data_IF_263672910346
#
_entry.id   IF_263672910346
#
_cell.length_a   1.000
_cell.length_b   1.000
_cell.length_c   1.000
_cell.angle_alpha   90.00
_cell.angle_beta   90.00
_cell.angle_gamma   90.00
#
_symmetry.space_group_name_H-M   'P 1'
#
loop_
_entity.id
_entity.type
_entity.pdbx_description
1 polymer ?
#
# COMPACT_ATOMS: atom_id res chain seq x y z
N UNK A 1 -20.15 -22.67 22.36
CA UNK A 1 -19.50 -21.34 23.08
C UNK A 1 -18.99 -20.48 21.84
N UNK A 2 -19.10 -20.06 21.10
CA UNK A 2 -18.71 -18.61 20.08
C UNK A 2 -17.23 -18.19 21.28
N UNK A 3 -16.10 -18.99 20.65
CA UNK A 3 -14.73 -17.96 21.09
C UNK A 3 -14.55 -16.71 20.22
N UNK A 4 -14.59 -15.75 20.57
CA UNK A 4 -14.38 -14.15 20.77
C UNK A 4 -12.97 -13.95 19.51
N UNK A 5 -12.93 -14.35 18.19
CA UNK A 5 -11.71 -14.17 17.99
C UNK A 5 -10.73 -12.54 17.85
N UNK A 6 -12.02 -11.62 17.78
CA UNK A 6 -11.11 -10.16 18.10
C UNK A 6 -10.07 -10.17 18.52
N UNK A 7 -8.96 -9.49 17.55
CA UNK A 7 -8.18 -9.01 18.31
C UNK A 7 -6.66 -9.95 18.32
N UNK A 8 -7.01 -11.08 18.18
CA UNK A 8 -5.98 -12.21 18.59
C UNK A 8 -4.91 -12.71 17.36
N UNK A 9 -3.51 -13.34 17.88
CA UNK A 9 -2.96 -13.29 17.36
C UNK A 9 -2.06 -14.94 17.24
N UNK A 10 -1.85 -15.27 15.29
CA UNK A 10 -1.44 -16.58 15.50
C UNK A 10 -0.28 -16.90 16.32
N UNK A 11 -0.23 -17.98 17.07
CA UNK A 11 0.70 -18.44 17.85
C UNK A 11 2.05 -18.65 16.94
N UNK A 12 2.22 -19.08 15.85
CA UNK A 12 3.48 -19.47 14.97
C UNK A 12 3.75 -18.41 14.26
N UNK A 13 3.07 -17.77 13.57
CA UNK A 13 2.99 -16.92 12.51
C UNK A 13 3.08 -15.55 12.75
N UNK A 14 2.22 -15.30 14.02
CA UNK A 14 2.47 -13.62 14.61
C UNK A 14 1.03 -12.39 13.86
N UNK A 15 0.46 -13.26 13.05
CA UNK A 15 -0.36 -12.93 12.13
C UNK A 15 -1.97 -12.61 13.13
N UNK A 16 -2.61 -11.92 12.62
CA UNK A 16 -3.88 -11.63 13.01
C UNK A 16 -5.13 -12.55 12.60
N UNK A 17 -5.89 -13.31 13.49
CA UNK A 17 -6.60 -14.23 12.91
C UNK A 17 -7.87 -13.95 12.95
N UNK A 18 -8.81 -13.72 11.72
CA UNK A 18 -10.00 -13.03 11.46
C UNK A 18 -10.66 -14.06 11.65
N UNK A 19 -12.27 -14.04 12.27
CA UNK A 19 -13.37 -14.58 12.26
C UNK A 19 -13.70 -15.56 11.32
N UNK A 20 -13.42 -15.01 9.91
CA UNK A 20 -13.16 -15.79 8.59
C UNK A 20 -12.10 -16.75 8.67
N UNK A 21 -11.39 -16.39 9.49
CA UNK A 21 -10.35 -17.69 9.08
C UNK A 21 -10.52 -18.90 9.98
N UNK A 22 -9.84 -19.98 9.39
CA UNK A 22 -9.74 -21.57 10.22
C UNK A 22 -8.97 -21.34 11.27
N UNK A 23 -9.40 -21.23 11.95
CA UNK A 23 -8.27 -21.03 13.57
C UNK A 23 -8.79 -23.00 14.16
N UNK A 24 -7.39 -22.83 15.00
CA UNK A 24 -7.18 -24.29 15.38
C UNK A 24 -6.48 -23.64 16.75
N UNK A 25 -7.13 -24.24 17.82
CA UNK A 25 -6.86 -24.20 19.04
C UNK A 25 -5.74 -25.25 19.75
N UNK A 26 -4.72 -24.97 19.93
CA UNK A 26 -3.87 -26.10 20.62
C UNK A 26 -4.62 -27.11 21.78
N UNK A 27 -5.00 -28.34 21.91
CA UNK A 27 -5.72 -28.81 22.68
C UNK A 27 -5.20 -28.76 24.65
N UNK A 28 -3.87 -28.44 24.28
CA UNK A 28 -3.45 -28.69 25.41
C UNK A 28 -3.26 -27.12 26.04
N UNK A 29 -2.53 -25.93 25.60
CA UNK A 29 -2.27 -24.77 26.52
C UNK A 29 -4.03 -23.77 25.86
N UNK A 30 -4.17 -24.31 24.41
CA UNK A 30 -5.43 -23.23 24.02
C UNK A 30 -5.10 -22.42 23.19
N UNK A 31 -3.63 -22.22 22.91
CA UNK A 31 -3.09 -21.16 21.98
C UNK A 31 -3.41 -21.18 20.55
N UNK A 32 -3.96 -20.05 19.81
CA UNK A 32 -4.43 -19.90 18.71
C UNK A 32 -3.58 -19.77 17.30
N UNK A 33 -3.96 -20.35 16.41
CA UNK A 33 -3.42 -20.89 15.35
C UNK A 33 -4.13 -20.76 13.99
N UNK A 34 -3.55 -20.38 12.54
CA UNK A 34 -3.97 -20.85 11.34
C UNK A 34 -3.82 -22.64 10.98
N UNK A 35 -5.12 -22.84 11.32
CA UNK A 35 -5.11 -24.21 10.78
C UNK A 35 -4.09 -24.37 9.54
N UNK A 36 -3.57 -23.96 8.39
CA UNK A 36 -2.48 -23.95 7.56
C UNK A 36 -0.95 -24.11 8.53
N UNK A 37 -1.20 -23.26 9.63
CA UNK A 37 0.39 -23.06 10.70
C UNK A 37 -0.03 -23.60 11.14
N UNK A 38 -0.66 -24.78 11.67
CA UNK A 38 -0.89 -25.68 12.85
C UNK A 38 -0.48 -27.14 11.90
N UNK A 39 -0.79 -27.37 10.66
CA UNK A 39 -0.68 -28.48 9.91
C UNK A 39 0.52 -28.28 9.08
N UNK A 40 1.31 -27.52 8.93
CA UNK A 40 2.30 -27.03 8.62
C UNK A 40 3.60 -27.91 9.80
N UNK A 41 3.22 -27.17 10.69
CA UNK A 41 4.22 -27.93 11.83
C UNK A 41 4.02 -29.24 12.20
N UNK A 42 2.48 -29.50 12.58
CA UNK A 42 2.17 -30.71 13.01
C UNK A 42 1.90 -31.25 14.51
N UNK A 43 2.06 -29.71 15.10
CA UNK A 43 2.16 -29.69 16.54
C UNK A 43 1.91 -28.31 16.87
N UNK A 44 1.87 -27.77 18.26
CA UNK A 44 1.52 -26.49 18.20
C UNK A 44 2.85 -25.77 18.43
N UNK A 45 2.79 -24.54 17.98
CA UNK A 45 3.91 -23.55 17.65
C UNK A 45 4.63 -23.15 19.26
N UNK A 46 3.84 -23.26 20.90
CA UNK A 46 4.03 -23.54 22.19
C UNK A 46 4.68 -24.73 22.52
N UNK A 47 4.63 -25.92 22.02
CA UNK A 47 4.54 -27.05 22.91
C UNK A 47 5.79 -27.52 23.55
N UNK A 48 6.87 -26.35 23.54
CA UNK A 48 7.83 -26.63 24.86
C UNK A 48 7.70 -25.75 25.72
N UNK A 49 6.47 -24.79 26.05
CA UNK A 49 5.98 -24.21 27.45
C UNK A 49 5.39 -25.01 27.73
N UNK A 50 4.92 -25.97 27.28
CA UNK A 50 3.47 -27.03 28.03
C UNK A 50 3.81 -27.49 29.21
N UNK A 51 2.78 -27.39 30.34
CA UNK A 51 3.74 -27.33 31.54
C UNK A 51 4.49 -26.74 32.18
N UNK A 52 5.11 -25.63 32.10
CA UNK A 52 5.89 -24.77 32.54
C UNK A 52 5.21 -23.46 32.90
N UNK A 53 5.68 -22.81 33.40
CA UNK A 53 5.03 -21.35 34.53
C UNK A 53 5.37 -20.52 32.90
N UNK A 54 5.77 -21.08 31.86
CA UNK A 54 5.25 -19.80 30.72
C UNK A 54 4.65 -20.89 29.30
N UNK A 55 3.80 -21.61 29.95
CA UNK A 55 2.68 -21.85 28.93
C UNK A 55 1.83 -20.67 28.69
N UNK A 56 1.20 -21.29 27.86
CA UNK A 56 0.17 -19.77 27.31
C UNK A 56 -0.63 -19.84 27.65
N UNK A 57 -1.12 -18.54 28.64
CA UNK A 57 -2.40 -18.18 29.37
C UNK A 57 -3.50 -16.88 28.81
N UNK A 58 -4.17 -17.91 28.10
CA UNK A 58 -4.95 -16.55 27.59
C UNK A 58 -5.55 -15.50 28.13
N UNK A 59 -6.11 -15.33 29.45
CA UNK A 59 -5.83 -13.80 30.46
C UNK A 59 -5.19 -12.93 30.02
N UNK A 60 -3.41 -13.74 30.57
CA UNK A 60 -2.40 -13.12 30.54
C UNK A 60 -2.11 -12.25 29.00
N UNK A 61 -2.28 -13.24 27.76
CA UNK A 61 -2.08 -12.47 26.25
C UNK A 61 -2.88 -12.05 25.89
N UNK A 62 -4.39 -11.96 26.82
CA UNK A 62 -5.41 -10.72 26.31
C UNK A 62 -5.12 -9.75 27.75
N UNK A 63 -4.49 -9.85 28.25
CA UNK A 63 -3.85 -8.33 29.06
C UNK A 63 -2.41 -7.83 28.55
N UNK A 64 -1.58 -8.66 27.89
CA UNK A 64 -0.45 -8.16 27.25
C UNK A 64 -1.17 -7.61 25.67
N UNK A 65 -2.32 -7.78 25.14
CA UNK A 65 -2.80 -7.31 24.31
C UNK A 65 -3.13 -6.15 24.75
N UNK A 66 -3.86 -5.78 25.48
CA UNK A 66 -4.38 -4.97 25.78
C UNK A 66 -3.37 -3.82 26.31
N UNK A 67 -2.07 -4.40 27.13
CA UNK A 67 -0.83 -3.23 27.35
C UNK A 67 -0.55 -3.02 26.23
N UNK A 68 0.00 -3.72 25.27
CA UNK A 68 0.43 -3.50 23.91
C UNK A 68 -0.37 -2.63 23.00
N UNK A 69 -1.51 -2.93 23.06
CA UNK A 69 -2.57 -2.05 22.61
C UNK A 69 -2.87 -0.49 23.16
N UNK A 70 -2.18 -0.30 24.61
CA UNK A 70 -2.10 0.53 25.03
C UNK A 70 -0.90 0.56 25.86
N UNK A 71 0.23 1.42 25.18
CA UNK A 71 1.62 1.70 25.71
C UNK A 71 1.39 2.84 26.26
N UNK A 72 1.07 2.84 27.66
CA UNK A 72 1.36 3.56 28.95
C UNK A 72 1.09 5.58 27.93
N UNK A 73 -0.45 5.49 27.78
CA UNK A 73 -1.05 6.77 27.85
C UNK A 73 -2.05 6.37 29.37
N UNK A 74 -1.45 7.03 29.96
CA UNK A 74 -2.31 7.46 30.94
C UNK A 74 -2.76 8.81 30.48
N UNK A 75 -3.78 8.81 29.54
CA UNK A 75 -4.77 10.06 29.44
C UNK A 75 -5.75 10.27 30.33
N UNK A 76 -5.75 10.13 31.71
CA UNK A 76 -7.18 11.06 31.74
C UNK A 76 -7.65 12.60 31.59
N UNK A 77 -8.54 11.81 30.45
CA UNK A 77 -8.71 12.79 29.13
C UNK A 77 -9.69 14.47 29.86
N UNK A 78 -9.54 14.61 31.27
CA UNK A 78 -9.96 15.94 31.46
C UNK A 78 -8.37 16.78 31.57
N UNK A 79 -7.22 16.42 31.64
CA UNK A 79 -6.03 17.06 32.22
C UNK A 79 -4.95 16.51 31.40
N UNK A 80 -4.62 16.05 30.19
CA UNK A 80 -3.51 16.03 29.06
C UNK A 80 -3.19 17.61 29.34
N UNK A 81 -2.30 17.73 30.43
CA UNK A 81 -0.52 19.07 30.18
C UNK A 81 0.48 17.80 30.57
N UNK A 82 1.37 17.87 29.13
CA UNK A 82 2.67 17.25 29.30
C UNK A 82 3.36 16.97 28.36
N UNK A 83 4.41 15.71 28.19
CA UNK A 83 5.07 15.03 27.24
C UNK A 83 4.48 14.18 26.82
N UNK A 84 4.46 13.78 25.78
CA UNK A 84 3.86 12.68 24.72
C UNK A 84 4.88 12.12 23.85
N UNK A 85 4.84 10.82 23.68
CA UNK A 85 6.67 10.07 23.11
C UNK A 85 5.37 10.05 21.80
N UNK A 86 5.97 10.27 20.58
CA UNK A 86 5.68 10.40 18.91
C UNK A 86 5.59 8.70 18.29
N UNK A 87 4.52 7.44 18.23
CA UNK A 87 4.36 6.71 17.74
C UNK A 87 5.23 6.82 16.58
N UNK A 88 5.67 7.80 15.86
CA UNK A 88 6.34 7.21 14.18
C UNK A 88 7.70 7.55 14.58
N UNK A 89 8.71 8.29 15.16
CA UNK A 89 10.04 8.46 15.84
C UNK A 89 10.35 8.49 17.30
N UNK A 90 9.62 8.05 18.01
CA UNK A 90 9.90 8.08 19.42
C UNK A 90 10.09 9.34 20.17
N UNK A 91 10.15 10.45 19.29
CA UNK A 91 10.43 11.85 20.20
C UNK A 91 9.63 12.45 20.96
N UNK A 92 10.02 12.59 22.11
CA UNK A 92 9.48 13.50 23.05
C UNK A 92 8.74 14.58 22.93
N UNK A 93 7.36 15.16 22.75
CA UNK A 93 7.24 16.65 22.56
C UNK A 93 5.73 17.09 23.21
N UNK A 94 5.39 18.11 23.25
CA UNK A 94 4.32 18.86 24.30
C UNK A 94 3.06 18.49 23.41
N UNK A 95 2.06 17.80 24.34
CA UNK A 95 0.73 17.53 23.90
C UNK A 95 0.07 18.97 23.13
N UNK A 96 0.19 19.98 23.50
CA UNK A 96 -0.19 21.31 22.82
C UNK A 96 0.38 21.53 20.87
N UNK A 97 0.84 20.59 20.54
CA UNK A 97 1.49 20.54 19.47
C UNK A 97 0.74 19.65 18.49
N UNK A 98 0.14 20.51 17.31
CA UNK A 98 -0.94 19.13 16.69
C UNK A 98 0.10 18.48 15.30
N UNK A 99 1.63 18.39 15.69
CA UNK A 99 2.42 17.32 15.28
C UNK A 99 3.75 17.16 15.88
N UNK A 100 4.38 16.25 15.90
CA UNK A 100 5.53 16.09 16.15
C UNK A 100 6.37 16.76 15.58
N UNK A 101 7.66 17.85 16.13
CA UNK A 101 8.30 18.86 15.56
C UNK A 101 9.27 18.21 15.05
N UNK A 102 9.85 16.94 15.16
CA UNK A 102 10.91 16.00 14.67
C UNK A 102 10.74 15.49 13.05
N UNK A 103 9.55 14.81 13.23
CA UNK A 103 9.39 13.68 12.30
C UNK A 103 7.62 14.60 11.36
N UNK A 104 7.23 15.46 11.68
CA UNK A 104 6.01 15.50 11.20
C UNK A 104 5.02 14.95 11.35
N UNK A 105 4.55 14.18 11.81
CA UNK A 105 3.54 12.74 12.42
C UNK A 105 2.39 13.81 13.27
N UNK A 106 1.45 13.87 13.29
CA UNK A 106 0.30 13.92 13.25
C UNK A 106 -0.12 13.58 14.88
N UNK A 107 -0.19 14.83 15.61
CA UNK A 107 -0.76 14.31 16.93
C UNK A 107 -1.97 13.58 16.96
N UNK A 108 -1.97 11.88 17.25
CA UNK A 108 -2.81 10.69 17.06
C UNK A 108 -3.96 11.40 18.73
N UNK A 109 -3.08 11.63 19.63
CA UNK A 109 -3.86 11.80 20.88
C UNK A 109 -4.76 12.94 21.11
N UNK A 110 -4.59 14.09 19.84
CA UNK A 110 -5.28 14.88 19.97
C UNK A 110 -6.40 14.87 18.82
N UNK A 111 -5.92 14.05 17.81
CA UNK A 111 -6.84 13.93 16.79
C UNK A 111 -8.20 12.65 16.92
N UNK A 112 -8.37 12.39 17.99
CA UNK A 112 -8.74 11.30 18.05
C UNK A 112 -9.79 10.62 19.93
N UNK A 113 -9.35 11.43 20.63
CA UNK A 113 -9.03 10.87 22.11
C UNK A 113 -8.74 9.81 22.28
N UNK A 114 -8.70 9.28 23.76
CA UNK A 114 -8.10 8.45 24.54
C UNK A 114 -8.81 7.14 23.62
N UNK A 115 -9.87 6.94 22.92
CA UNK A 115 -10.43 5.76 21.96
C UNK A 115 -9.59 5.52 20.49
N UNK A 116 -8.77 5.82 20.32
CA UNK A 116 -8.25 5.51 19.23
C UNK A 116 -6.56 5.35 19.00
N UNK A 117 -6.93 3.72 19.13
CA UNK A 117 -5.55 3.16 19.13
C UNK A 117 -4.93 3.42 17.98
N UNK A 118 -3.71 3.53 17.65
CA UNK A 118 -3.27 3.17 16.18
C UNK A 118 -2.10 2.73 15.79
N UNK A 119 -2.42 1.41 15.26
CA UNK A 119 -1.52 0.35 15.01
C UNK A 119 -0.41 1.01 14.09
N UNK A 120 0.45 1.58 13.85
CA UNK A 120 1.42 2.38 12.52
C UNK A 120 1.90 0.84 11.98
N UNK A 121 2.14 -0.03 12.43
CA UNK A 121 2.54 -1.58 11.96
C UNK A 121 1.85 -2.39 11.02
N UNK A 122 0.37 -2.16 12.06
CA UNK A 122 -0.69 -2.55 11.17
C UNK A 122 -0.46 -4.75 11.91
N UNK A 123 -0.11 -5.01 12.51
CA UNK A 123 0.30 -6.24 13.39
C UNK A 123 1.82 -6.50 12.82
N UNK A 124 2.39 -5.84 12.43
CA UNK A 124 3.41 -6.21 12.11
C UNK A 124 4.85 -5.83 13.84
N UNK A 125 5.70 -6.82 13.92
CA UNK A 125 6.59 -6.76 15.00
C UNK A 125 7.44 -5.64 14.61
N UNK A 126 7.84 -4.35 15.13
CA UNK A 126 8.94 -3.70 15.11
C UNK A 126 10.23 -3.93 14.72
N UNK A 127 10.66 -5.17 14.88
CA UNK A 127 11.83 -5.81 14.71
C UNK A 127 11.89 -6.45 13.14
N UNK A 128 10.83 -6.69 12.60
CA UNK A 128 10.23 -7.59 11.56
C UNK A 128 11.21 -7.51 10.35
N UNK A 129 12.49 -7.71 9.58
CA UNK A 129 13.07 -7.45 8.62
C UNK A 129 11.94 -7.61 7.42
N UNK A 130 11.91 -6.42 6.82
CA UNK A 130 10.85 -6.07 5.80
C UNK A 130 11.96 -6.32 4.65
N UNK A 131 13.43 -6.16 4.27
CA UNK A 131 14.08 -6.92 3.70
C UNK A 131 15.36 -5.83 3.27
N UNK A 132 16.70 -6.75 3.08
CA UNK A 132 17.93 -6.45 3.21
C UNK A 132 18.09 -5.99 4.63
N UNK A 133 17.83 -5.90 5.77
CA UNK A 133 18.09 -5.53 6.92
C UNK A 133 17.24 -4.12 7.40
N UNK A 134 16.13 -3.77 6.92
CA UNK A 134 15.45 -2.82 7.07
C UNK A 134 14.45 -3.22 8.06
N UNK A 135 14.24 -2.99 9.11
CA UNK A 135 13.23 -3.04 10.37
C UNK A 135 11.58 -2.88 9.56
N UNK A 136 10.36 -2.85 10.21
CA UNK A 136 9.28 -2.57 10.20
C UNK A 136 9.05 -1.16 10.60
N UNK A 137 9.90 -0.96 12.06
CA UNK A 137 9.86 -0.01 12.30
C UNK A 137 10.74 1.34 11.67
N UNK A 138 11.87 0.84 11.23
CA UNK A 138 12.55 1.98 10.37
C UNK A 138 11.50 2.33 9.11
N UNK A 139 11.01 1.43 8.06
CA UNK A 139 10.50 1.83 7.06
C UNK A 139 8.97 1.99 7.46
N UNK A 140 7.99 2.66 8.69
CA UNK A 140 7.39 3.01 8.84
C UNK A 140 7.83 4.92 8.86
N UNK A 141 8.44 5.34 9.34
CA UNK A 141 9.16 6.31 9.09
C UNK A 141 9.32 7.12 7.52
N UNK A 142 10.41 6.24 6.76
CA UNK A 142 9.30 6.40 5.62
C UNK A 142 8.40 6.66 4.28
N UNK A 143 7.47 5.63 5.19
CA UNK A 143 6.13 5.32 4.11
C UNK A 143 5.03 6.59 4.86
N UNK A 144 5.20 7.21 6.05
CA UNK A 144 4.42 7.87 6.75
C UNK A 144 3.24 7.75 6.81
N UNK A 145 2.40 8.52 6.42
CA UNK A 145 0.87 8.55 6.62
C UNK A 145 0.43 7.04 5.83
N UNK A 146 0.75 6.42 4.98
CA UNK A 146 0.70 4.87 5.08
C UNK A 146 0.98 4.17 5.20
N UNK A 147 1.45 4.00 6.44
CA UNK A 147 1.85 2.70 7.56
C UNK A 147 1.34 1.81 7.38
N UNK A 148 0.03 2.13 8.20
CA UNK A 148 -1.14 0.65 8.11
C UNK A 148 -0.92 -0.31 6.64
N UNK A 149 -1.16 0.70 5.67
CA UNK A 149 -1.14 -0.21 4.39
C UNK A 149 0.16 -1.24 4.28
N UNK A 150 1.09 -0.36 4.02
CA UNK A 150 2.35 -0.45 3.49
C UNK A 150 3.06 -1.25 4.23
N UNK A 151 3.14 -1.37 5.74
CA UNK A 151 4.40 -1.95 6.59
C UNK A 151 3.58 -3.61 6.69
N UNK A 152 2.52 -4.03 6.18
CA UNK A 152 1.84 -5.53 6.41
C UNK A 152 2.00 -5.77 5.05
N UNK A 153 1.56 -5.45 4.08
CA UNK A 153 1.90 -5.52 2.76
C UNK A 153 3.59 -5.63 2.51
N UNK A 154 4.59 -5.17 2.79
CA UNK A 154 5.66 -5.26 2.79
C UNK A 154 6.51 -6.34 3.37
N UNK A 155 5.91 -6.86 4.68
CA UNK A 155 6.23 -8.56 5.13
C UNK A 155 5.50 -9.21 4.75
N UNK A 156 4.34 -9.51 4.11
CA UNK A 156 4.25 -10.04 3.11
C UNK A 156 4.33 -10.13 1.68
N UNK A 157 5.37 -9.68 1.22
CA UNK A 157 6.16 -9.41 -0.01
C UNK A 157 7.52 -9.88 0.00
N UNK A 158 7.85 -10.80 -0.62
CA UNK A 158 9.65 -11.23 -0.39
C UNK A 158 9.87 -11.79 -1.83
N UNK A 159 11.56 -12.27 -1.86
CA UNK A 159 11.92 -12.25 -3.16
C UNK A 159 11.07 -13.68 -4.04
N UNK A 160 10.42 -14.58 -3.65
CA UNK A 160 9.08 -15.16 -3.95
C UNK A 160 8.19 -15.19 -3.82
N UNK A 161 7.07 -14.21 -3.38
CA UNK A 161 6.05 -13.47 -3.46
C UNK A 161 5.95 -12.03 -3.91
N UNK A 162 6.53 -12.02 -4.98
CA UNK A 162 6.60 -10.52 -5.35
C UNK A 162 5.17 -9.64 -5.90
N UNK A 163 4.19 -10.69 -6.05
CA UNK A 163 2.92 -10.33 -6.75
C UNK A 163 1.59 -9.79 -5.35
N UNK A 164 1.02 -9.04 -5.57
CA UNK A 164 -0.30 -8.04 -4.97
C UNK A 164 -0.83 -7.14 -5.66
N UNK A 165 -2.47 -7.23 -5.47
CA UNK A 165 -3.59 -6.09 -6.29
C UNK A 165 -3.28 -4.81 -5.88
N UNK A 166 -3.10 -4.06 -6.74
CA UNK A 166 -3.18 -2.47 -6.44
C UNK A 166 -3.93 -1.57 -6.91
N UNK A 167 -5.08 -1.86 -6.49
CA UNK A 167 -6.28 -0.19 -7.18
C UNK A 167 -5.56 0.95 -7.80
N UNK A 168 -4.74 1.34 -7.03
CA UNK A 168 -4.43 2.87 -7.50
C UNK A 168 -3.18 2.82 -8.30
N UNK A 169 -2.65 1.92 -8.36
CA UNK A 169 -1.87 1.25 -9.59
C UNK A 169 -2.60 1.29 -10.74
N UNK A 170 -3.57 0.13 -10.05
CA UNK A 170 -4.85 0.10 -11.41
C UNK A 170 -4.99 1.22 -12.69
N UNK A 171 -5.66 1.73 -11.50
CA UNK A 171 -6.43 3.26 -12.21
C UNK A 171 -5.44 4.32 -12.60
N UNK A 172 -4.54 4.46 -11.74
CA UNK A 172 -3.66 5.37 -11.89
C UNK A 172 -1.69 5.12 -11.85
N UNK A 173 -1.58 4.40 -13.07
CA UNK A 173 -0.36 3.78 -12.90
C UNK A 173 1.07 4.89 -12.82
N UNK A 174 0.71 6.02 -13.82
CA UNK A 174 1.72 7.03 -13.68
C UNK A 174 1.79 7.99 -12.73
N UNK A 175 0.73 8.57 -12.46
CA UNK A 175 -0.12 9.08 -11.02
C UNK A 175 0.56 8.73 -10.04
N UNK A 176 0.43 7.06 -9.73
CA UNK A 176 0.06 6.68 -8.47
C UNK A 176 1.66 6.23 -7.89
N UNK A 177 2.64 5.80 -9.00
CA UNK A 177 4.08 6.25 -8.54
C UNK A 177 5.13 7.16 -8.74
N UNK A 178 4.57 8.44 -9.33
CA UNK A 178 5.19 9.45 -8.92
C UNK A 178 4.79 9.93 -8.01
N UNK A 179 3.82 9.75 -7.27
CA UNK A 179 3.12 10.48 -5.89
C UNK A 179 4.07 9.86 -4.65
N UNK A 180 5.04 8.06 -5.07
CA UNK A 180 5.65 7.48 -4.21
C UNK A 180 7.07 8.07 -4.47
N UNK A 181 7.29 8.97 -5.47
CA UNK A 181 8.63 10.12 -5.69
C UNK A 181 9.58 8.38 -6.90
N UNK A 182 8.30 7.40 -7.09
CA UNK A 182 9.37 6.31 -8.18
C UNK A 182 9.70 6.66 -9.28
N UNK A 183 10.21 8.16 -9.64
CA UNK A 183 10.41 8.67 -10.62
C UNK A 183 10.54 8.24 -11.86
N UNK A 184 11.19 7.29 -11.83
CA UNK A 184 11.56 6.10 -12.90
C UNK A 184 11.00 5.19 -13.65
N UNK A 185 9.67 4.10 -12.43
CA UNK A 185 9.05 4.14 -12.96
C UNK A 185 7.76 4.65 -13.27
N UNK A 186 7.11 5.87 -12.95
CA UNK A 186 6.12 6.48 -13.37
C UNK A 186 6.48 7.12 -14.26
N UNK A 187 7.40 7.75 -15.15
CA UNK A 187 7.75 8.32 -16.19
C UNK A 187 7.99 6.48 -17.79
N UNK A 188 7.88 5.82 -17.11
CA UNK A 188 7.96 4.37 -17.82
C UNK A 188 6.96 4.16 -18.14
N UNK A 189 5.63 4.21 -16.81
CA UNK A 189 4.59 3.77 -17.11
C UNK A 189 3.74 5.05 -17.66
N UNK A 190 4.15 5.97 -17.74
CA UNK A 190 3.45 7.11 -18.37
C UNK A 190 3.53 7.64 -19.84
N UNK A 191 4.60 7.31 -20.26
CA UNK A 191 5.75 7.14 -21.64
C UNK A 191 4.82 5.84 -22.32
N UNK A 192 4.43 4.65 -21.79
CA UNK A 192 4.05 3.97 -22.24
C UNK A 192 2.46 3.67 -22.34
N UNK A 193 1.94 4.24 -21.34
CA UNK A 193 0.41 4.85 -21.75
C UNK A 193 0.33 6.20 -22.35
N UNK A 194 1.33 6.86 -22.85
CA UNK A 194 0.86 8.22 -23.45
C UNK A 194 0.99 7.41 -25.18
N UNK A 195 2.21 6.50 -25.38
CA UNK A 195 2.28 5.42 -26.52
C UNK A 195 0.75 5.09 -27.04
N UNK A 196 0.55 4.27 -26.10
CA UNK A 196 -0.65 3.54 -26.09
C UNK A 196 -1.93 4.24 -26.56
N UNK A 197 -2.00 5.46 -26.24
CA UNK A 197 -2.78 6.56 -26.39
C UNK A 197 -2.65 7.07 -28.13
N UNK A 198 -1.57 7.58 -28.49
CA UNK A 198 -1.16 7.59 -29.79
C UNK A 198 -1.63 6.82 -31.07
N UNK A 199 -1.04 5.10 -30.44
CA UNK A 199 -2.11 4.33 -31.25
C UNK A 199 -3.56 4.31 -31.34
N UNK A 200 -4.50 4.94 -30.76
CA UNK A 200 -5.56 5.40 -30.98
C UNK A 200 -6.23 6.20 -31.91
N UNK A 201 -5.13 7.48 -32.17
CA UNK A 201 -5.58 8.54 -32.86
C UNK A 201 -6.01 8.48 -33.99
N UNK A 202 -4.82 7.39 -35.21
CA UNK A 202 -5.90 7.56 -36.32
C UNK A 202 -7.18 6.41 -36.13
N UNK A 203 -7.58 5.92 -35.30
CA UNK A 203 -9.07 5.81 -35.15
C UNK A 203 -10.29 6.90 -34.64
N UNK A 204 -9.54 7.49 -34.18
CA UNK A 204 -10.65 8.92 -33.59
C UNK A 204 -10.90 9.76 -34.87
N UNK A 205 -9.24 10.03 -35.31
CA UNK A 205 -9.32 10.92 -36.67
C UNK A 205 -10.51 10.49 -37.43
N UNK A 206 -10.85 8.80 -38.35
CA UNK A 206 -11.47 8.62 -38.48
C UNK A 206 -13.05 8.17 -38.28
N UNK A 207 -13.41 8.42 -36.78
CA UNK A 207 -14.60 8.28 -36.24
C UNK A 207 -15.30 10.07 -36.19
N UNK A 208 -14.08 10.96 -36.26
CA UNK A 208 -14.66 12.48 -36.32
C UNK A 208 -14.62 12.80 -37.98
N UNK A 209 -14.20 11.86 -38.54
CA UNK A 209 -14.20 12.11 -40.30
C UNK A 209 -15.64 11.68 -40.95
N UNK A 210 -16.21 10.80 -40.27
CA UNK A 210 -17.52 9.92 -40.74
C UNK A 210 -18.36 10.85 -39.99
N UNK A 211 -18.18 12.08 -38.83
CA UNK A 211 -19.55 12.63 -38.85
C UNK A 211 -20.02 11.56 -37.06
N UNK A 212 -19.53 11.04 -36.85
CA UNK A 212 -19.94 10.41 -35.19
C UNK A 212 -20.29 11.14 -34.51
N UNK A 213 -21.57 11.18 -33.93
CA UNK A 213 -22.29 12.68 -33.14
C UNK A 213 -21.35 12.31 -31.72
N UNK A 214 -21.04 13.42 -30.87
CA UNK A 214 -20.41 13.14 -29.62
C UNK A 214 -21.78 12.87 -28.46
N UNK A 215 -23.33 12.59 -28.86
CA UNK A 215 -24.14 12.12 -28.16
C UNK A 215 -24.69 11.07 -28.46
N UNK A 216 -23.61 9.89 -29.37
CA UNK A 216 -23.80 8.73 -29.69
C UNK A 216 -23.17 7.73 -28.97
N UNK A 217 -24.70 6.57 -28.23
CA UNK A 217 -24.34 6.02 -27.52
C UNK A 217 -23.25 4.97 -27.65
N UNK A 218 -21.90 4.20 -27.07
CA UNK A 218 -21.56 3.20 -27.18
C UNK A 218 -21.43 2.30 -27.99
N UNK A 219 -22.84 1.70 -28.01
CA UNK A 219 -23.09 0.88 -29.13
C UNK A 219 -23.53 1.34 -30.56
N UNK A 220 -23.96 2.61 -31.07
CA UNK A 220 -24.00 3.93 -31.63
C UNK A 220 -22.85 3.74 -32.73
N UNK A 221 -21.71 4.34 -31.89
CA UNK A 221 -20.05 4.00 -32.35
C UNK A 221 -19.60 2.77 -32.47
N UNK A 222 -19.42 1.75 -31.80
CA UNK A 222 -19.36 0.14 -32.31
C UNK A 222 -20.04 0.01 -33.53
N UNK A 223 -21.16 0.05 -33.95
CA UNK A 223 -22.31 -0.13 -35.04
C UNK A 223 -21.22 0.80 -36.09
N UNK A 224 -21.54 2.25 -36.00
CA UNK A 224 -20.95 2.93 -37.05
C UNK A 224 -19.17 2.45 -37.38
N UNK A 225 -18.48 2.41 -36.55
CA UNK A 225 -17.52 1.53 -36.97
C UNK A 225 -17.28 0.57 -38.00
N UNK A 226 -18.14 -0.63 -37.50
CA UNK A 226 -18.33 -1.83 -38.06
C UNK A 226 -19.27 -1.69 -39.46
N UNK A 227 -19.58 -0.84 -39.46
CA UNK A 227 -20.59 -0.10 -41.08
C UNK A 227 -19.45 0.29 -41.96
N UNK A 228 -18.29 1.47 -41.41
CA UNK A 228 -17.17 1.54 -42.22
C UNK A 228 -16.27 0.96 -42.12
N UNK A 229 -15.94 -0.10 -41.44
CA UNK A 229 -14.58 -1.00 -41.14
C UNK A 229 -13.80 -0.93 -42.99
N UNK A 230 -14.44 -1.26 -43.89
CA UNK A 230 -13.49 -1.61 -44.96
C UNK A 230 -13.01 0.21 -45.31
N UNK A 231 -13.41 1.21 -44.84
CA UNK A 231 -12.94 2.53 -45.18
C UNK A 231 -12.02 3.33 -44.29
N UNK A 232 -12.33 2.82 -43.04
CA UNK A 232 -11.12 3.07 -42.16
C UNK A 232 -10.30 2.25 -41.84
N UNK A 233 -9.55 1.10 -42.66
CA UNK A 233 -8.60 0.57 -42.87
C UNK A 233 -8.00 -0.81 -41.66
N UNK A 234 -7.95 -1.70 -42.22
CA UNK A 234 -7.43 -2.92 -41.05
C UNK A 234 -6.54 -2.66 -40.54
N UNK A 235 -4.98 -1.43 -40.74
CA UNK A 235 -4.21 -0.90 -40.62
C UNK A 235 -4.26 -0.41 -38.99
N UNK A 236 -5.79 0.79 -39.15
CA UNK A 236 -5.97 1.54 -38.18
C UNK A 236 -6.72 1.16 -37.03
N UNK A 237 -7.40 -0.05 -37.46
CA UNK A 237 -7.93 -0.96 -36.52
C UNK A 237 -7.28 -1.75 -35.61
N UNK A 238 -6.25 -2.29 -36.17
CA UNK A 238 -4.97 -3.11 -35.97
C UNK A 238 -4.27 -2.27 -34.85
N UNK A 239 -3.81 -0.78 -35.37
CA UNK A 239 -3.13 0.03 -34.06
C UNK A 239 -4.14 0.00 -32.30
N UNK A 240 -5.15 0.44 -32.90
CA UNK A 240 -6.44 1.44 -31.90
C UNK A 240 -6.76 -0.08 -31.17
N UNK A 241 -6.12 -1.21 -31.42
CA UNK A 241 -6.47 -2.56 -30.68
C UNK A 241 -5.28 -3.40 -30.08
N UNK A 242 -4.09 -2.88 -30.71
CA UNK A 242 -2.56 -2.74 -29.64
C UNK A 242 -2.71 -1.70 -28.66
N UNK A 243 -2.97 -0.49 -29.02
CA UNK A 243 -3.11 0.50 -27.71
C UNK A 243 -3.85 0.18 -26.99
N UNK A 244 -5.18 -0.31 -27.23
CA UNK A 244 -6.03 -0.85 -25.90
C UNK A 244 -5.21 -1.95 -25.36
N UNK A 245 -4.72 -2.91 -25.52
CA UNK A 245 -3.74 -3.94 -25.08
C UNK A 245 -3.17 -3.64 -24.01
N UNK A 246 -2.33 -3.06 -25.08
CA UNK A 246 -1.00 -2.05 -24.63
C UNK A 246 -1.52 -1.54 -23.03
N UNK A 247 -2.34 -0.56 -23.44
CA UNK A 247 -3.22 0.07 -21.92
C UNK A 247 -3.51 -0.81 -20.58
N UNK A 248 -4.51 -1.61 -21.02
CA UNK A 248 -4.67 -2.46 -20.36
C UNK A 248 -3.54 -3.45 -20.13
N UNK A 249 -2.54 -4.19 -20.12
CA UNK A 249 -1.32 -4.99 -20.19
C UNK A 249 -0.65 -3.45 -19.02
N UNK A 250 0.04 -2.10 -19.23
CA UNK A 250 0.39 -1.36 -18.51
C UNK A 250 -0.52 -1.21 -17.06
N UNK A 251 -1.94 -1.23 -16.88
CA UNK A 251 -3.10 -1.12 -15.86
C UNK A 251 -2.24 -2.22 -15.12
N UNK A 252 -2.67 -3.46 -15.83
CA UNK A 252 -2.35 -4.96 -14.78
C UNK A 252 -0.90 -5.43 -14.00
N UNK A 253 -0.04 -4.72 -14.66
CA UNK A 253 1.33 -5.06 -14.59
C UNK A 253 1.43 -4.24 -13.55
N UNK A 254 1.39 -3.01 -13.30
CA UNK A 254 1.28 -1.88 -12.80
C UNK A 254 0.58 -2.26 -11.07
N UNK A 255 -0.96 -2.71 -11.47
CA UNK A 255 -1.50 -3.55 -10.33
C UNK A 255 -0.82 -4.14 -9.45
N UNK A 256 -0.05 -5.38 -10.14
CA UNK A 256 0.38 -6.74 -9.63
C UNK A 256 2.10 -6.76 -9.42
N UNK A 257 2.47 -5.57 -9.69
CA UNK A 257 4.13 -5.05 -8.87
C UNK A 257 4.15 -4.20 -8.54
N UNK A 258 3.07 -3.09 -8.57
CA UNK A 258 3.59 -1.62 -8.32
C UNK A 258 3.54 -1.71 -6.55
N UNK A 259 3.52 -2.89 -5.60
CA UNK A 259 3.86 -2.35 -4.63
C UNK A 259 4.71 -3.33 -3.92
N UNK A 260 5.30 -3.95 -5.18
CA UNK A 260 6.89 -5.00 -4.52
C UNK A 260 7.60 -3.72 -5.35
N UNK A 261 7.39 -3.45 -6.60
CA UNK A 261 8.45 -2.21 -6.71
C UNK A 261 8.47 -0.92 -5.45
N UNK A 262 7.53 -0.72 -5.30
CA UNK A 262 7.29 0.75 -4.01
C UNK A 262 8.14 0.14 -2.85
N UNK A 263 7.88 -1.39 -2.36
CA UNK A 263 8.69 -1.80 -1.21
C UNK A 263 10.32 -1.50 -2.06
N UNK A 264 10.67 -2.36 -2.69
CA UNK A 264 11.96 -2.43 -3.32
C UNK A 264 12.52 -1.17 -3.19
N UNK A 265 12.20 0.26 -3.60
CA UNK A 265 12.07 1.46 -3.32
C UNK A 265 12.38 2.28 -2.43
N UNK A 266 11.46 1.72 -1.28
CA UNK A 266 11.79 1.94 0.27
C UNK A 266 13.01 1.35 0.86
N UNK A 267 13.40 -0.09 0.31
CA UNK A 267 14.21 -0.80 1.43
C UNK A 267 15.82 0.06 0.35
N UNK A 268 15.97 0.13 -0.99
CA UNK A 268 16.81 1.01 -1.45
C UNK A 268 17.35 2.39 -0.80
N UNK A 269 16.03 3.09 -0.92
CA UNK A 269 16.06 4.72 -0.16
C UNK A 269 16.56 4.77 1.13
N UNK A 270 15.91 3.86 2.10
CA UNK A 270 16.36 3.96 3.41
C UNK A 270 18.22 3.40 3.04
N UNK A 271 18.52 2.37 2.71
CA UNK A 271 20.17 1.81 2.64
C UNK A 271 20.87 2.97 2.32
N UNK A 272 20.08 3.83 1.12
CA UNK A 272 21.00 5.34 0.77
C UNK A 272 21.10 6.40 1.80
N UNK A 273 19.99 6.57 2.45
CA UNK A 273 19.71 7.58 3.56
C UNK A 273 20.65 6.67 4.78
N UNK A 274 20.70 6.01 5.01
CA UNK A 274 21.69 5.37 6.05
C UNK A 274 23.43 5.30 5.61
N UNK A 275 23.63 5.63 4.48
CA UNK A 275 24.89 5.50 4.19
C UNK A 275 25.38 6.65 4.42
N UNK A 276 24.35 7.96 3.95
CA UNK A 276 24.84 9.19 3.00
C UNK A 276 24.21 10.21 3.68
N UNK A 277 23.36 10.28 4.74
CA UNK A 277 22.41 11.42 5.19
C UNK A 277 23.01 12.16 6.23
N UNK A 278 23.26 13.32 6.16
CA UNK A 278 23.65 14.16 7.44
C UNK A 278 22.51 14.56 8.44
N UNK A 279 20.94 14.23 7.96
CA UNK A 279 19.67 14.68 8.91
C UNK A 279 18.72 13.82 7.94
N UNK A 280 18.41 12.40 9.00
CA UNK A 280 18.04 11.33 8.13
C UNK A 280 16.48 11.39 8.22
N UNK A 281 15.68 12.32 9.36
CA UNK A 281 14.73 12.42 9.41
C UNK A 281 14.19 13.90 7.82
N UNK A 282 14.82 14.43 7.71
CA UNK A 282 14.63 15.32 6.87
C UNK A 282 14.68 14.48 5.37
N UNK A 283 15.39 13.52 5.33
CA UNK A 283 15.74 12.65 3.69
C UNK A 283 14.57 11.54 4.03
N UNK A 284 14.00 11.37 5.07
CA UNK A 284 12.73 10.08 5.06
C UNK A 284 11.76 11.11 4.57
N UNK A 285 11.23 12.35 4.71
CA UNK A 285 10.32 13.19 4.65
C UNK A 285 10.58 13.50 2.82
N UNK A 286 11.92 13.41 2.38
CA UNK A 286 12.43 14.00 1.04
C UNK A 286 11.84 13.38 0.45
N UNK A 287 12.51 11.98 0.76
CA UNK A 287 12.46 10.82 -0.72
C UNK A 287 10.86 9.76 0.02
N UNK A 288 10.47 9.94 1.01
CA UNK A 288 9.42 8.96 1.50
C UNK A 288 7.69 9.85 1.38
N UNK A 289 7.19 9.10 1.80
CA UNK A 289 5.55 9.55 1.84
C UNK A 289 5.06 9.56 0.86
N UNK A 290 3.90 10.52 0.64
CA UNK A 290 2.88 10.56 -0.92
C UNK A 290 3.27 12.46 -1.19
N UNK A 291 2.88 12.83 -2.45
CA UNK A 291 2.79 13.96 -2.82
C UNK A 291 2.09 13.74 -3.82
N UNK A 292 0.69 14.32 -3.57
CA UNK A 292 -0.87 14.38 -4.32
C UNK A 292 -0.54 14.90 -5.62
N UNK A 293 0.49 16.28 -5.44
CA UNK A 293 0.51 17.09 -6.69
C UNK A 293 1.44 16.64 -7.60
N UNK A 294 2.15 15.15 -7.37
CA UNK A 294 2.75 14.73 -8.08
C UNK A 294 1.90 13.56 -9.05
N UNK A 295 0.88 13.01 -8.03
CA UNK A 295 0.12 12.43 -8.45
C UNK A 295 -0.85 12.79 -9.61
N UNK A 296 -1.22 14.15 -9.38
CA UNK A 296 -2.07 15.11 -10.31
C UNK A 296 -1.35 15.06 -11.58
N UNK A 297 -0.53 15.57 -11.40
CA UNK A 297 0.77 15.87 -12.62
C UNK A 297 0.95 14.87 -13.69
N UNK A 298 1.15 13.31 -12.93
CA UNK A 298 1.00 12.46 -13.35
C UNK A 298 -0.01 12.08 -14.07
N UNK A 299 -1.31 12.03 -13.50
CA UNK A 299 -2.94 11.53 -13.79
C UNK A 299 -2.69 12.56 -14.99
N UNK A 300 -2.91 13.93 -14.94
CA UNK A 300 -3.05 14.81 -16.17
C UNK A 300 -2.38 14.84 -17.04
N UNK A 301 -1.15 14.55 -17.07
CA UNK A 301 -0.14 14.84 -18.23
C UNK A 301 -0.17 13.29 -19.00
N UNK A 302 -0.44 12.25 -18.26
CA UNK A 302 -0.99 11.24 -19.44
C UNK A 302 -2.48 11.08 -19.93
N UNK A 303 -3.00 11.90 -19.45
CA UNK A 303 -4.20 12.31 -20.02
C UNK A 303 -4.65 13.47 -21.28
N UNK A 304 -3.76 14.42 -20.71
CA UNK A 304 -3.81 15.56 -22.17
C UNK A 304 -2.61 16.00 -23.02
N UNK A 305 -1.15 15.11 -22.80
CA UNK A 305 0.21 14.97 -24.10
C UNK A 305 -0.50 14.30 -24.98
N UNK A 306 -1.34 13.15 -25.13
CA UNK A 306 -1.57 12.55 -26.45
C UNK A 306 -2.32 13.49 -27.34
N UNK A 307 -3.10 14.35 -26.50
CA UNK A 307 -4.12 15.52 -27.32
C UNK A 307 -3.41 16.36 -27.62
N UNK A 308 -2.56 17.34 -27.01
CA UNK A 308 -1.25 17.92 -27.15
C UNK A 308 -0.16 17.52 -28.04
N UNK A 309 -0.11 16.25 -28.44
CA UNK A 309 0.80 15.81 -29.47
C UNK A 309 0.08 15.52 -30.57
N UNK A 310 -1.32 15.41 -30.68
CA UNK A 310 -2.11 14.81 -31.76
C UNK A 310 -2.19 16.44 -32.81
N UNK A 311 -1.73 17.55 -31.65
CA UNK A 311 -2.20 18.82 -32.79
C UNK A 311 -1.30 19.11 -33.48
N UNK A 312 0.15 18.38 -33.61
CA UNK A 312 1.27 18.64 -34.21
C UNK A 312 1.41 17.40 -35.12
N UNK A 313 0.82 16.40 -35.28
CA UNK A 313 0.37 15.42 -36.12
C UNK A 313 -0.38 15.16 -37.04
#
# INVERSE_FOLDING_TARGET
MSLKTEGVTCARCHAYLFPEDDIVYCPVCGAPHHRECYNELGHCALEELHGTDKQYDKAVAAEEEKRAANPDVDIDAENAKGQITCGMCHEKYDFSLNSCPKCGAPNIAKAGGSFVSFDFLGGVPADYDIGDGITADEAKRFVAANTPRYIPKFAALNSKNRVSWNWAAFLFPCGWMLSRKMYKNGIIAGLLTVISSILYLPLNNAIYKFGFSDTDTTASIAGNVLSHISEIGTAVIAAAMIGFLMNIAIRVVSSIFGDYLYKKYTVESIKKIRRESEDIDEDYRRLGGVNIFLFLIGALAVQYLPAIIAVFI
#
